data_IF_352781770351
#
_entry.id   IF_352781770351
#
_cell.length_a   1.000
_cell.length_b   1.000
_cell.length_c   1.000
_cell.angle_alpha   90.00
_cell.angle_beta   90.00
_cell.angle_gamma   90.00
#
_symmetry.space_group_name_H-M   'P 1'
#
loop_
_entity.id
_entity.type
_entity.pdbx_description
1 polymer ?
#
# COMPACT_ATOMS: atom_id res chain seq x y z
N UNK A 1 9.10 -34.10 3.54
CA UNK A 1 9.95 -32.57 4.69
C UNK A 1 10.13 -31.77 4.02
N UNK A 2 9.32 -30.58 3.53
CA UNK A 2 8.84 -29.79 2.55
C UNK A 2 8.56 -28.17 3.18
N UNK A 3 8.76 -28.04 4.35
CA UNK A 3 8.83 -26.81 4.98
C UNK A 3 9.58 -25.55 5.22
N UNK A 4 11.19 -26.11 4.85
CA UNK A 4 12.19 -25.06 4.60
C UNK A 4 12.56 -23.90 3.66
N UNK A 5 12.23 -24.27 2.54
CA UNK A 5 12.34 -22.97 1.38
C UNK A 5 11.30 -22.14 1.19
N UNK A 6 10.81 -21.86 2.18
CA UNK A 6 9.25 -20.82 1.15
C UNK A 6 9.77 -19.53 1.86
N UNK A 7 10.58 -19.47 3.32
CA UNK A 7 10.70 -18.14 4.06
C UNK A 7 11.93 -17.10 3.80
N UNK A 8 12.19 -17.26 2.26
CA UNK A 8 13.43 -16.92 1.68
C UNK A 8 13.17 -15.74 0.48
N UNK A 9 11.85 -15.87 -0.20
CA UNK A 9 11.20 -14.89 -1.18
C UNK A 9 10.33 -14.28 -0.66
N UNK A 10 10.17 -13.18 0.28
CA UNK A 10 9.17 -12.59 0.78
C UNK A 10 9.64 -11.27 1.36
N UNK A 11 9.06 -10.18 1.13
CA UNK A 11 9.39 -9.31 1.44
C UNK A 11 8.77 -8.58 3.20
N UNK A 12 9.32 -8.38 4.13
CA UNK A 12 8.21 -8.03 5.15
C UNK A 12 7.96 -6.42 4.78
N UNK A 13 6.46 -5.92 4.92
CA UNK A 13 5.93 -4.88 4.90
C UNK A 13 5.29 -4.55 6.54
N UNK A 14 5.77 -3.36 7.05
CA UNK A 14 5.22 -3.26 8.60
C UNK A 14 4.44 -1.67 8.43
N UNK A 15 4.11 -1.25 9.43
CA UNK A 15 3.37 0.06 9.38
C UNK A 15 2.22 0.22 10.30
N UNK A 16 1.58 1.38 10.13
CA UNK A 16 0.50 1.75 10.54
C UNK A 16 -0.57 2.98 9.72
N UNK A 17 -1.70 2.20 9.57
CA UNK A 17 -2.68 2.67 8.80
C UNK A 17 -3.75 3.81 9.94
N UNK A 18 -3.83 5.22 9.30
CA UNK A 18 -4.39 5.87 10.21
C UNK A 18 -5.46 7.08 9.35
N UNK A 19 -5.97 7.68 10.19
CA UNK A 19 -6.92 8.61 9.20
C UNK A 19 -6.45 9.75 10.52
N UNK A 20 -7.84 11.19 10.39
CA UNK A 20 -7.75 12.46 10.75
C UNK A 20 -7.87 11.83 11.93
N UNK A 21 -8.75 11.24 12.59
CA UNK A 21 -8.91 10.97 14.30
C UNK A 21 -8.03 9.98 14.74
N UNK A 22 -7.08 9.31 13.65
CA UNK A 22 -5.78 8.37 14.61
C UNK A 22 -5.93 7.48 13.49
N UNK A 23 -5.62 6.23 14.49
CA UNK A 23 -5.54 4.66 13.74
C UNK A 23 -6.93 4.56 13.16
N UNK A 24 -6.83 3.71 12.24
CA UNK A 24 -8.54 3.38 11.62
C UNK A 24 -7.88 1.62 12.10
N UNK A 25 -9.40 0.83 12.72
CA UNK A 25 -9.18 0.00 13.08
C UNK A 25 -10.40 -1.17 11.70
N UNK A 26 -9.92 -2.22 11.71
CA UNK A 26 -10.73 -3.05 11.21
C UNK A 26 -10.48 -2.16 9.29
N UNK A 27 -9.17 -2.76 9.42
CA UNK A 27 -8.71 -2.39 7.91
C UNK A 27 -8.72 -3.92 7.21
N UNK A 28 -9.08 -3.97 6.24
CA UNK A 28 -8.76 -5.17 5.10
C UNK A 28 -7.59 -4.52 4.68
N UNK A 29 -6.64 -5.46 4.31
CA UNK A 29 -5.90 -5.44 3.41
C UNK A 29 -5.12 -6.88 2.28
N UNK A 30 -5.59 -6.14 1.18
CA UNK A 30 -5.82 -7.14 0.14
C UNK A 30 -4.52 -6.52 -0.85
N UNK A 31 -4.00 -8.17 -1.45
CA UNK A 31 -3.12 -8.47 -2.10
C UNK A 31 -3.57 -9.04 -3.07
N UNK A 32 -2.82 -7.66 -4.48
CA UNK A 32 -3.58 -8.65 -5.77
C UNK A 32 -2.18 -8.55 -6.65
N UNK A 33 -1.89 -10.13 -6.61
CA UNK A 33 -0.98 -10.56 -7.76
C UNK A 33 -1.97 -10.90 -9.27
N UNK A 34 -1.20 -10.59 -10.73
CA UNK A 34 -1.59 -10.73 -11.80
C UNK A 34 -1.60 -11.85 -11.87
N UNK A 35 -3.07 -12.48 -12.40
CA UNK A 35 -3.27 -13.87 -12.77
C UNK A 35 -3.33 -14.72 -11.58
N UNK A 36 -3.81 -13.93 -10.24
CA UNK A 36 -3.97 -14.91 -8.77
C UNK A 36 -5.06 -15.22 -8.25
N UNK A 37 -5.23 -15.38 -7.38
CA UNK A 37 -6.39 -14.82 -5.98
C UNK A 37 -6.01 -14.16 -5.39
N UNK A 38 -6.78 -12.99 -5.33
CA UNK A 38 -6.07 -11.61 -4.06
C UNK A 38 -6.20 -12.31 -2.64
N UNK A 39 -4.83 -12.36 -2.09
CA UNK A 39 -5.35 -12.73 -0.68
C UNK A 39 -5.82 -11.58 0.49
N UNK A 40 -6.19 -11.57 1.30
CA UNK A 40 -6.94 -10.74 2.44
C UNK A 40 -6.61 -11.16 3.82
N UNK A 41 -6.24 -9.97 4.78
CA UNK A 41 -5.90 -10.14 5.92
C UNK A 41 -6.52 -8.69 6.75
N UNK A 42 -7.14 -9.23 7.39
CA UNK A 42 -7.89 -7.95 8.38
C UNK A 42 -6.65 -7.95 9.53
N UNK A 43 -6.78 -6.24 9.46
CA UNK A 43 -5.99 -5.60 10.79
C UNK A 43 -6.98 -4.46 11.62
N UNK A 44 -6.80 -5.18 12.73
CA UNK A 44 -7.75 -4.54 14.07
C UNK A 44 -7.43 -3.33 14.57
N UNK A 45 -6.25 -3.20 14.54
CA UNK A 45 -5.60 -2.06 15.58
C UNK A 45 -5.10 -0.61 14.65
N UNK A 46 -5.03 -0.89 13.23
CA UNK A 46 -4.12 -0.18 12.27
C UNK A 46 -2.83 -0.57 12.22
N UNK A 47 -2.26 -1.30 13.28
CA UNK A 47 -0.65 -1.75 13.23
C UNK A 47 -0.69 -2.86 11.81
N UNK A 48 0.26 -2.89 11.10
CA UNK A 48 0.17 -4.53 10.09
C UNK A 48 1.47 -4.94 9.78
N UNK A 49 1.51 -5.82 10.41
CA UNK A 49 3.41 -6.22 9.58
C UNK A 49 3.16 -7.40 9.11
N UNK A 50 2.79 -7.67 7.48
CA UNK A 50 2.55 -8.37 6.60
C UNK A 50 3.82 -8.81 5.71
N UNK A 51 3.62 -9.91 4.72
CA UNK A 51 4.99 -10.94 3.82
C UNK A 51 4.31 -10.38 2.67
N UNK A 52 5.07 -9.89 1.56
CA UNK A 52 4.82 -10.05 0.30
C UNK A 52 5.76 -10.45 -0.27
N UNK A 53 5.45 -11.48 -1.31
CA UNK A 53 6.17 -11.89 -2.48
C UNK A 53 7.27 -11.39 -3.04
N UNK A 54 8.67 -11.78 -2.89
CA UNK A 54 9.52 -11.13 -4.26
C UNK A 54 9.53 -11.20 -5.74
N UNK A 55 9.91 -10.48 -6.30
CA UNK A 55 10.65 -10.75 -7.86
C UNK A 55 8.78 -11.07 -8.87
N UNK A 56 8.02 -9.78 -8.11
CA UNK A 56 6.36 -10.06 -8.95
C UNK A 56 6.04 -8.54 -8.27
N UNK A 57 5.11 -8.36 -9.52
CA UNK A 57 4.13 -6.88 -9.12
C UNK A 57 2.81 -7.54 -8.39
N UNK A 58 3.00 -6.32 -7.33
CA UNK A 58 1.82 -6.31 -6.62
C UNK A 58 1.14 -5.12 -6.19
N UNK A 59 -0.24 -5.64 -6.60
CA UNK A 59 -1.31 -4.51 -6.04
C UNK A 59 -1.53 -4.46 -4.28
N UNK A 60 -1.18 -3.45 -3.70
CA UNK A 60 -1.84 -3.66 -1.81
C UNK A 60 -2.98 -2.41 -1.66
N UNK A 61 -4.21 -3.17 -1.65
CA UNK A 61 -5.13 -2.40 -1.06
C UNK A 61 -5.66 -2.40 0.08
N UNK A 62 -6.08 -0.82 0.75
CA UNK A 62 -6.12 -0.83 2.19
C UNK A 62 -8.01 0.04 2.15
N UNK A 63 -8.58 -1.28 2.42
CA UNK A 63 -10.38 -1.27 2.59
C UNK A 63 -10.44 -0.96 3.90
N UNK A 64 -11.28 0.06 3.96
CA UNK A 64 -11.68 0.41 5.35
C UNK A 64 -13.46 0.91 5.29
N UNK A 65 -14.15 0.76 6.50
CA UNK A 65 -15.51 0.95 6.36
C UNK A 65 -15.81 2.73 6.17
N UNK A 66 -16.12 3.54 5.38
CA UNK A 66 -16.17 4.75 5.64
C UNK A 66 -14.88 5.70 5.10
N UNK A 67 -14.10 4.66 4.25
CA UNK A 67 -12.99 5.28 4.05
C UNK A 67 -13.05 5.05 2.39
N UNK A 68 -12.15 5.70 1.73
CA UNK A 68 -11.62 5.94 -0.07
C UNK A 68 -10.73 4.79 0.56
N UNK A 69 -11.12 3.85 -0.60
CA UNK A 69 -9.51 2.66 -1.07
C UNK A 69 -8.84 2.66 -1.38
N UNK A 70 -7.13 2.96 -0.65
CA UNK A 70 -6.04 3.00 -0.96
C UNK A 70 -5.10 2.26 -1.47
N UNK A 71 -5.00 2.65 -2.83
CA UNK A 71 -4.06 1.72 -3.27
C UNK A 71 -2.29 1.64 -4.10
N UNK A 72 -1.42 0.85 -3.22
CA UNK A 72 0.20 0.82 -3.86
C UNK A 72 0.40 0.28 -4.40
N UNK A 73 0.97 0.56 -5.84
CA UNK A 73 1.54 -0.72 -6.90
C UNK A 73 2.87 -0.40 -6.47
N UNK A 74 3.57 -2.15 -6.19
CA UNK A 74 4.70 -2.18 -5.71
C UNK A 74 5.36 -3.12 -6.37
N UNK A 75 6.45 -3.16 -6.81
CA UNK A 75 7.57 -3.92 -7.89
C UNK A 75 8.62 -4.62 -6.89
N UNK A 76 8.58 -5.70 -6.44
CA UNK A 76 9.20 -6.40 -5.13
C UNK A 76 10.83 -7.01 -6.13
N UNK A 77 10.79 -6.49 -7.51
CA UNK A 77 11.90 -7.20 -8.40
C UNK A 77 13.45 -6.56 -7.62
N UNK A 78 14.29 -7.68 -7.01
CA UNK A 78 14.80 -6.92 -6.68
C UNK A 78 16.40 -8.20 -6.77
N UNK A 79 16.59 -8.65 -8.31
CA UNK A 79 17.67 -9.32 -8.69
C UNK A 79 18.16 -10.52 -7.75
N UNK A 80 17.26 -11.30 -7.00
CA UNK A 80 17.71 -12.35 -6.57
C UNK A 80 18.23 -11.88 -4.91
N UNK A 81 18.57 -11.16 -4.27
CA UNK A 81 18.55 -10.54 -3.36
C UNK A 81 17.93 -11.14 -2.45
N UNK A 82 18.82 -12.31 -1.71
CA UNK A 82 18.60 -12.87 -0.12
C UNK A 82 18.20 -12.46 1.28
N UNK A 83 18.36 -11.34 0.74
CA UNK A 83 18.24 -10.26 2.51
C UNK A 83 17.96 -9.13 2.31
N UNK A 84 16.98 -8.77 2.43
CA UNK A 84 16.27 -7.25 2.76
C UNK A 84 15.70 -7.00 3.80
N UNK A 85 16.02 -5.75 4.16
CA UNK A 85 15.18 -4.91 5.53
C UNK A 85 13.88 -5.01 5.20
N UNK A 86 13.14 -4.72 6.09
CA UNK A 86 11.53 -4.56 6.46
C UNK A 86 11.21 -3.39 5.67
N UNK A 87 9.99 -3.05 5.12
CA UNK A 87 9.87 -2.03 4.49
C UNK A 87 8.52 -1.26 5.31
N UNK A 88 8.95 0.22 5.91
CA UNK A 88 7.69 0.54 6.74
C UNK A 88 7.27 1.28 5.62
N UNK A 89 6.10 1.02 6.00
CA UNK A 89 5.04 1.73 5.09
C UNK A 89 3.78 2.24 6.10
N UNK A 90 3.84 3.87 5.88
CA UNK A 90 2.76 4.04 6.86
C UNK A 90 1.27 4.77 5.80
N UNK A 91 0.38 4.45 6.27
CA UNK A 91 -1.02 5.03 5.19
C UNK A 91 -2.05 5.78 5.93
N UNK A 92 -2.51 7.13 4.99
CA UNK A 92 -3.35 7.79 5.76
C UNK A 92 -4.68 7.47 4.84
N UNK A 93 -5.58 7.18 5.14
CA UNK A 93 -6.90 6.64 4.84
C UNK A 93 -7.83 8.18 4.68
N UNK A 94 -8.78 8.48 3.75
CA UNK A 94 -9.26 9.77 3.43
C UNK A 94 -10.62 8.96 3.62
N UNK A 95 -10.91 9.58 5.15
CA UNK A 95 -12.71 9.44 5.09
C UNK A 95 -13.93 10.30 4.13
N UNK A 96 -15.12 9.43 3.63
CA UNK A 96 -15.68 9.74 2.94
C UNK A 96 -16.50 10.93 3.10
N UNK A 97 -17.07 10.94 4.50
CA UNK A 97 -17.61 12.06 5.34
C UNK A 97 -16.82 13.39 5.15
N UNK A 98 -15.61 13.32 5.10
CA UNK A 98 -14.66 14.53 5.09
C UNK A 98 -14.19 15.22 3.95
N UNK A 99 -13.95 14.00 2.94
CA UNK A 99 -13.59 14.37 1.45
C UNK A 99 -14.79 13.68 0.59
N UNK A 100 -15.56 14.76 0.77
CA UNK A 100 -16.66 14.87 -0.45
C UNK A 100 -16.30 15.25 -1.89
N UNK A 101 -15.19 14.14 -2.26
CA UNK A 101 -15.40 14.47 -3.63
C UNK A 101 -16.12 13.81 -5.02
N UNK A 102 -15.76 14.43 -5.53
CA UNK A 102 -16.66 14.55 -7.35
C UNK A 102 -16.48 13.80 -8.22
N UNK A 103 -17.31 12.91 -8.46
CA UNK A 103 -17.24 11.78 -9.79
C UNK A 103 -15.45 11.47 -10.36
N UNK A 104 -15.14 12.48 -10.89
CA UNK A 104 -14.05 12.61 -11.56
C UNK A 104 -12.99 12.80 -10.54
N UNK A 105 -12.95 12.38 -9.53
CA UNK A 105 -12.10 12.74 -8.17
C UNK A 105 -12.09 11.22 -7.53
N UNK A 106 -12.91 10.37 -7.28
CA UNK A 106 -13.56 9.46 -7.25
C UNK A 106 -12.59 8.47 -7.97
N UNK A 107 -12.80 8.66 -9.15
CA UNK A 107 -11.80 7.82 -10.34
C UNK A 107 -10.71 7.74 -10.30
N UNK A 108 -9.81 8.96 -9.97
CA UNK A 108 -8.65 8.79 -9.49
C UNK A 108 -8.08 8.20 -8.10
N UNK A 109 -9.07 7.81 -7.35
CA UNK A 109 -8.66 6.92 -6.45
C UNK A 109 -8.74 5.69 -6.90
N UNK A 110 -8.85 4.96 -8.04
CA UNK A 110 -9.08 3.58 -8.19
C UNK A 110 -7.73 3.52 -8.52
N UNK A 111 -7.17 4.57 -9.15
CA UNK A 111 -5.32 4.61 -9.41
C UNK A 111 -4.23 4.42 -8.06
N UNK A 112 -3.17 3.19 -8.14
CA UNK A 112 -2.01 3.81 -7.23
C UNK A 112 -1.82 4.76 -6.92
N UNK A 113 -1.83 5.06 -5.83
CA UNK A 113 -1.21 6.69 -4.98
C UNK A 113 0.73 6.76 -5.08
N UNK A 114 0.83 5.42 -4.71
CA UNK A 114 2.42 5.32 -4.91
C UNK A 114 2.65 3.87 -5.60
N UNK A 115 4.04 3.99 -6.25
CA UNK A 115 4.98 2.93 -7.39
C UNK A 115 5.62 2.86 -6.87
N UNK A 116 5.98 1.95 -5.39
CA UNK A 116 7.34 1.71 -4.88
C UNK A 116 7.89 0.46 -5.60
N UNK A 117 9.37 0.59 -6.01
CA UNK A 117 10.05 0.20 -6.85
C UNK A 117 11.59 0.15 -6.17
N UNK A 118 12.26 -1.05 -6.24
CA UNK A 118 13.51 -0.83 -5.57
C UNK A 118 14.95 -0.09 -6.20
N UNK A 119 15.29 0.50 -5.56
CA UNK A 119 17.18 0.98 -5.97
C UNK A 119 18.35 0.34 -5.88
N UNK A 120 18.51 -0.29 -6.81
CA UNK A 120 19.92 -1.41 -7.09
C UNK A 120 20.96 -0.19 -6.36
N UNK A 121 20.95 0.47 -6.67
CA UNK A 121 22.76 1.35 -6.50
C UNK A 121 22.73 2.04 -4.80
N UNK A 122 21.03 2.35 -4.38
CA UNK A 122 21.14 2.90 -3.24
C UNK A 122 20.24 1.78 -2.07
N UNK A 123 20.30 0.51 -2.87
CA UNK A 123 19.82 -0.41 -2.22
C UNK A 123 18.17 -0.48 -1.04
N UNK A 124 17.62 0.14 -1.59
CA UNK A 124 16.09 0.76 -0.65
C UNK A 124 15.05 0.51 -1.38
N UNK A 125 14.26 0.65 -1.20
CA UNK A 125 12.51 0.53 -2.07
C UNK A 125 12.00 2.71 -1.88
N UNK A 126 12.05 2.97 -2.86
CA UNK A 126 11.36 4.48 -2.56
C UNK A 126 9.98 4.46 -3.81
N UNK A 127 9.55 5.68 -3.64
CA UNK A 127 8.30 5.60 -4.47
C UNK A 127 8.94 6.38 -6.28
N UNK A 128 8.42 5.43 -6.51
CA UNK A 128 9.25 6.06 -8.17
C UNK A 128 8.28 6.96 -9.00
N UNK A 129 7.13 7.11 -8.30
CA UNK A 129 5.95 8.74 -9.14
C UNK A 129 5.90 9.46 -8.45
N UNK A 130 7.09 9.87 -7.13
CA UNK A 130 6.67 11.07 -6.20
C UNK A 130 6.05 12.28 -6.69
N UNK A 131 6.37 12.73 -8.00
CA UNK A 131 6.00 13.85 -8.35
C UNK A 131 4.57 13.60 -8.79
N UNK A 132 3.69 12.84 -9.31
CA UNK A 132 2.51 12.11 -9.02
C UNK A 132 1.56 11.77 -7.96
N UNK A 133 2.66 11.27 -6.74
CA UNK A 133 1.59 10.82 -5.94
C UNK A 133 1.53 12.59 -4.84
N UNK A 134 2.48 13.27 -5.38
CA UNK A 134 2.56 14.46 -5.22
C UNK A 134 1.33 15.41 -5.55
N UNK A 135 1.24 15.22 -6.36
CA UNK A 135 0.11 15.56 -7.33
C UNK A 135 -1.21 15.09 -6.80
N UNK A 136 -1.53 13.77 -6.75
CA UNK A 136 -2.66 13.38 -6.12
C UNK A 136 -2.89 14.00 -4.27
N UNK A 137 -2.17 14.05 -3.74
CA UNK A 137 -2.34 14.83 -2.41
C UNK A 137 -2.51 16.15 -2.72
N UNK A 138 -1.89 16.69 -3.34
CA UNK A 138 -1.95 17.84 -4.07
C UNK A 138 -3.78 18.99 -4.02
N UNK A 139 -4.34 17.75 -5.26
CA UNK A 139 -5.42 17.51 -5.69
C UNK A 139 -6.46 17.22 -4.74
N UNK A 140 -5.72 16.32 -3.35
CA UNK A 140 -6.64 15.50 -2.39
C UNK A 140 -6.68 17.07 -1.32
N UNK A 141 -5.35 18.18 -1.43
CA UNK A 141 -5.68 19.10 -0.06
C UNK A 141 -6.09 19.97 -0.63
N UNK A 142 -6.82 20.38 -2.07
CA UNK A 142 -7.38 21.29 -2.34
C UNK A 142 -8.90 21.19 -2.48
N UNK A 143 -9.39 19.42 -2.42
CA UNK A 143 -10.84 19.44 -2.00
C UNK A 143 -10.89 19.92 -0.42
N UNK A 144 -11.89 21.20 -0.43
CA UNK A 144 -12.10 21.97 0.80
C UNK A 144 -13.02 20.19 1.78
N UNK A 145 -12.42 20.32 2.91
CA UNK A 145 -12.79 19.41 3.90
C UNK A 145 -13.95 20.46 4.43
N UNK A 146 -14.79 19.70 4.38
CA UNK A 146 -15.87 20.12 5.26
C UNK A 146 -16.04 20.26 6.80
#
# INVERSE_FOLDING_TARGET
MFAQKEAKNKLQVKGQIVNSLGRVSNVFIRLVEKNKTPDTILVKSGRYDIYIPLETEILIEFIAENHYTKRIAFNTHVNGKKKLPFFDLKINLNEISLWNLSEENIDLMDFPVAYIRYNFKKKLFYDSNEKYSRIISKELSNVKRN
#
